data_IF_734967031894
#
_entry.id   IF_734967031894
#
_cell.length_a   1.000
_cell.length_b   1.000
_cell.length_c   1.000
_cell.angle_alpha   90.00
_cell.angle_beta   90.00
_cell.angle_gamma   90.00
#
_symmetry.space_group_name_H-M   'P 1'
#
loop_
_entity.id
_entity.type
_entity.pdbx_description
1 polymer ?
#
# COMPACT_ATOMS: atom_id res chain seq x y z
N UNK A 1 -10.15 -23.60 10.65
CA UNK A 1 -9.11 -22.98 10.26
C UNK A 1 -9.04 -22.54 8.86
N UNK A 2 -8.42 -21.28 8.89
CA UNK A 2 -8.41 -20.82 7.00
C UNK A 2 -7.14 -21.90 6.55
N UNK A 3 -7.00 -22.25 5.17
CA UNK A 3 -5.88 -22.30 4.60
C UNK A 3 -5.54 -21.16 3.80
N UNK A 4 -3.57 -21.23 4.31
CA UNK A 4 -3.18 -20.33 3.47
C UNK A 4 -2.38 -20.79 1.68
N UNK A 5 -2.75 -20.19 1.37
CA UNK A 5 -2.58 -20.32 -0.18
C UNK A 5 -1.23 -19.10 -0.58
N UNK A 6 0.14 -19.72 -0.78
CA UNK A 6 0.90 -18.54 -1.16
C UNK A 6 0.98 -18.19 -3.07
N UNK A 7 1.33 -16.84 -2.89
CA UNK A 7 1.33 -16.45 -4.04
C UNK A 7 2.90 -15.84 -4.38
N UNK A 8 3.77 -15.61 -5.51
CA UNK A 8 4.51 -15.00 -5.23
C UNK A 8 4.72 -13.74 -5.91
N UNK A 9 3.68 -13.40 -6.07
CA UNK A 9 3.26 -12.32 -7.41
C UNK A 9 1.98 -11.75 -7.14
N UNK A 10 1.31 -10.26 -7.21
CA UNK A 10 0.06 -9.90 -6.92
C UNK A 10 -0.83 -10.41 -8.71
N UNK A 11 -0.11 -10.90 -9.77
CA UNK A 11 -0.83 -11.53 -10.94
C UNK A 11 -1.13 -12.36 -10.38
N UNK A 12 -0.18 -13.48 -9.56
CA UNK A 12 -0.14 -14.82 -9.37
C UNK A 12 -1.41 -15.21 -8.13
N UNK A 13 -1.66 -13.74 -6.94
CA UNK A 13 -2.41 -13.73 -6.38
C UNK A 13 -3.89 -14.22 -7.01
N UNK A 14 -4.32 -12.82 -7.52
CA UNK A 14 -5.27 -12.95 -8.74
C UNK A 14 -5.72 -13.41 -9.70
N UNK A 15 -4.59 -13.65 -10.78
CA UNK A 15 -5.30 -14.91 -11.82
C UNK A 15 -5.00 -16.67 -11.08
N UNK A 16 -3.86 -17.15 -10.99
CA UNK A 16 -3.93 -18.17 -10.49
C UNK A 16 -4.52 -18.70 -8.67
N UNK A 17 -4.68 -18.22 -8.33
CA UNK A 17 -5.35 -17.77 -6.95
C UNK A 17 -6.79 -17.51 -6.55
N UNK A 18 -7.15 -16.21 -7.02
CA UNK A 18 -8.63 -15.92 -6.70
C UNK A 18 -9.59 -16.10 -8.00
N UNK A 19 -8.90 -16.40 -9.27
CA UNK A 19 -9.88 -16.34 -10.51
C UNK A 19 -10.25 -17.85 -10.19
N UNK A 20 -9.29 -18.48 -10.13
CA UNK A 20 -9.20 -20.07 -10.32
C UNK A 20 -9.64 -20.49 -9.09
N UNK A 21 -10.58 -19.76 -8.22
CA UNK A 21 -11.31 -20.52 -7.04
C UNK A 21 -10.42 -21.37 -6.28
N UNK A 22 -9.03 -20.94 -6.26
CA UNK A 22 -8.18 -21.64 -4.99
C UNK A 22 -8.38 -21.34 -3.94
N UNK A 23 -8.57 -20.00 -3.61
CA UNK A 23 -9.36 -19.37 -2.57
C UNK A 23 -10.30 -18.44 -2.39
N UNK A 24 -10.95 -18.18 -1.30
CA UNK A 24 -12.31 -17.45 -0.87
C UNK A 24 -11.94 -16.16 -1.00
N UNK A 25 -10.89 -15.43 -0.86
CA UNK A 25 -10.10 -14.26 -0.41
C UNK A 25 -8.39 -14.23 -0.56
N UNK A 26 -8.61 -13.19 -0.99
CA UNK A 26 -6.75 -13.04 -0.87
C UNK A 26 -6.59 -11.57 -0.45
N UNK A 27 -5.36 -11.38 0.00
CA UNK A 27 -4.44 -10.08 0.84
C UNK A 27 -3.65 -9.73 0.48
N UNK A 28 -3.74 -8.29 -0.22
CA UNK A 28 -2.63 -7.56 -0.61
C UNK A 28 -2.79 -5.88 -0.56
N UNK A 29 -2.15 -5.19 -0.71
CA UNK A 29 -2.49 -3.65 -0.27
C UNK A 29 -3.18 -3.22 -1.21
N UNK A 30 -4.24 -2.45 -0.50
CA UNK A 30 -5.38 -1.90 -0.63
C UNK A 30 -5.18 -1.39 -2.39
N UNK A 31 -3.99 -0.50 -2.60
CA UNK A 31 -3.92 0.07 -3.85
C UNK A 31 -3.98 -1.35 -4.67
N UNK A 32 -3.08 -1.76 -4.74
CA UNK A 32 -3.37 -3.39 -5.82
C UNK A 32 -4.89 -4.13 -6.11
N UNK A 33 -5.58 -3.82 -4.47
CA UNK A 33 -6.70 -4.54 -4.78
C UNK A 33 -8.06 -3.92 -5.70
N UNK A 34 -7.62 -2.58 -5.45
CA UNK A 34 -8.89 -1.58 -5.88
C UNK A 34 -8.47 -1.48 -7.61
N UNK A 35 -6.76 -1.88 -7.85
CA UNK A 35 -6.15 -1.68 -9.34
C UNK A 35 -7.23 -2.62 -10.17
N UNK A 36 -6.98 -4.06 -9.56
CA UNK A 36 -7.49 -5.07 -9.83
C UNK A 36 -8.94 -5.59 -9.89
N UNK A 37 -9.63 -5.44 -8.78
CA UNK A 37 -11.14 -5.58 -8.72
C UNK A 37 -11.57 -5.11 -9.65
N UNK A 38 -11.78 -3.74 -10.29
CA UNK A 38 -12.27 -2.97 -11.22
C UNK A 38 -12.79 -3.87 -12.75
N UNK A 39 -11.50 -4.88 -12.86
CA UNK A 39 -11.13 -5.77 -14.00
C UNK A 39 -11.59 -7.24 -14.15
N UNK A 40 -12.01 -7.45 -12.40
CA UNK A 40 -13.17 -8.79 -12.25
C UNK A 40 -14.36 -8.38 -11.48
N UNK A 41 -15.45 -8.51 -12.44
CA UNK A 41 -17.07 -8.38 -12.22
C UNK A 41 -16.90 -9.19 -11.05
N UNK A 42 -18.10 -8.58 -10.02
CA UNK A 42 -18.64 -9.80 -8.85
C UNK A 42 -17.58 -9.77 -7.78
N UNK A 43 -16.24 -9.15 -7.73
CA UNK A 43 -15.00 -9.27 -6.81
C UNK A 43 -15.72 -8.04 -5.87
N UNK A 44 -14.95 -7.62 -5.07
CA UNK A 44 -14.73 -6.05 -4.34
C UNK A 44 -13.73 -6.42 -3.24
N UNK A 45 -13.35 -5.35 -2.59
CA UNK A 45 -12.93 -4.77 -1.85
C UNK A 45 -13.34 -4.77 -1.05
N UNK A 46 -13.07 -5.59 0.31
CA UNK A 46 -13.18 -5.59 1.71
C UNK A 46 -13.01 -3.94 2.69
N UNK A 47 -13.99 -3.56 3.32
CA UNK A 47 -13.89 -2.72 4.12
C UNK A 47 -13.23 -2.71 5.10
N UNK A 48 -12.57 -1.71 5.54
CA UNK A 48 -11.85 -1.62 6.85
C UNK A 48 -9.89 -2.20 6.47
N UNK A 49 -9.69 -2.51 7.43
CA UNK A 49 -8.03 -2.69 7.13
C UNK A 49 -7.48 -4.00 8.70
N UNK A 50 -6.93 -5.11 7.84
CA UNK A 50 -6.58 -5.68 9.28
C UNK A 50 -5.10 -5.49 9.50
N UNK A 51 -4.12 -4.74 8.35
CA UNK A 51 -2.80 -4.28 8.78
C UNK A 51 -2.76 -2.72 8.27
N UNK A 52 -2.18 -2.35 8.75
CA UNK A 52 -1.45 -1.09 8.02
C UNK A 52 0.20 -1.09 7.76
N UNK A 53 0.66 -0.51 6.76
CA UNK A 53 2.09 -0.37 6.04
C UNK A 53 2.58 1.00 6.00
N UNK A 54 2.96 1.35 6.78
CA UNK A 54 3.55 2.66 6.71
C UNK A 54 4.80 2.67 5.77
N UNK A 55 4.75 3.68 4.84
CA UNK A 55 5.60 4.08 4.00
C UNK A 55 6.79 5.39 4.34
N UNK A 56 7.75 5.14 4.44
CA UNK A 56 8.60 5.92 4.80
C UNK A 56 10.58 6.04 4.21
N UNK A 57 11.00 7.00 4.54
CA UNK A 57 12.52 7.16 3.72
C UNK A 57 13.31 6.76 5.05
N UNK A 58 14.44 5.58 4.33
CA UNK A 58 15.26 5.24 5.09
C UNK A 58 16.59 5.75 5.17
N UNK A 59 17.58 5.44 6.40
CA UNK A 59 18.77 6.21 6.21
C UNK A 59 19.44 5.02 6.74
N UNK A 60 20.68 5.09 6.43
CA UNK A 60 21.96 3.93 6.84
C UNK A 60 21.91 4.13 8.62
N UNK A 61 22.30 3.45 9.33
CA UNK A 61 22.59 3.53 10.46
C UNK A 61 23.39 4.61 10.84
N UNK A 62 24.56 4.31 10.89
CA UNK A 62 25.59 5.21 10.81
C UNK A 62 25.82 6.67 10.21
N UNK A 63 24.63 7.09 9.81
CA UNK A 63 24.19 8.01 9.42
C UNK A 63 23.35 8.99 10.47
N UNK A 64 22.73 8.38 11.21
CA UNK A 64 22.16 8.86 12.05
C UNK A 64 22.75 9.13 13.78
N UNK A 65 22.23 10.89 14.01
CA UNK A 65 20.73 11.68 13.80
C UNK A 65 20.85 12.56 12.49
N UNK A 66 21.63 13.06 11.98
CA UNK A 66 21.81 14.30 11.09
C UNK A 66 20.72 13.80 10.17
N UNK A 67 21.22 12.88 9.27
CA UNK A 67 20.46 12.43 8.10
C UNK A 67 18.62 11.71 8.22
N UNK A 68 18.58 10.92 9.79
CA UNK A 68 17.46 11.23 10.18
C UNK A 68 16.88 12.06 9.79
N UNK A 69 17.45 13.49 11.00
CA UNK A 69 16.79 14.92 11.25
C UNK A 69 16.10 15.57 10.03
N UNK A 70 17.41 15.27 8.77
CA UNK A 70 17.21 16.07 7.50
C UNK A 70 15.96 15.13 6.69
N UNK A 71 16.09 13.81 6.39
CA UNK A 71 15.10 13.40 5.77
C UNK A 71 13.78 13.58 6.67
N UNK A 72 13.34 13.35 7.86
CA UNK A 72 12.29 13.96 8.73
C UNK A 72 11.47 15.58 8.44
N UNK A 73 12.21 16.38 8.14
CA UNK A 73 12.15 17.38 8.19
C UNK A 73 11.62 17.62 5.95
N UNK A 74 12.51 16.87 5.45
CA UNK A 74 11.88 16.69 4.31
C UNK A 74 10.56 16.46 3.73
N UNK A 75 10.06 15.08 4.67
CA UNK A 75 8.62 14.91 4.89
C UNK A 75 7.84 15.48 4.78
N UNK A 76 7.69 16.28 6.67
CA UNK A 76 7.08 17.30 7.12
C UNK A 76 6.50 18.35 6.25
N UNK A 77 8.00 19.14 5.65
CA UNK A 77 7.60 19.52 4.63
C UNK A 77 6.71 19.83 3.44
N UNK A 78 7.04 18.20 2.87
CA UNK A 78 6.55 17.77 1.35
C UNK A 78 4.96 17.70 2.11
N UNK A 79 5.01 16.78 3.81
CA UNK A 79 3.21 16.74 3.58
C UNK A 79 2.29 17.99 3.26
N UNK A 80 3.26 18.97 4.49
CA UNK A 80 2.93 20.25 4.91
C UNK A 80 2.32 21.25 3.13
N UNK A 81 3.09 20.96 2.38
CA UNK A 81 2.66 21.78 1.43
C UNK A 81 1.79 20.85 0.13
N UNK A 82 1.33 19.54 0.74
CA UNK A 82 0.54 18.79 0.27
C UNK A 82 1.01 18.17 -0.82
N UNK A 83 2.72 17.98 -1.48
CA UNK A 83 3.25 17.68 -2.16
C UNK A 83 3.03 15.86 -2.33
N UNK A 84 2.98 15.47 -1.23
CA UNK A 84 2.50 13.72 -1.29
C UNK A 84 1.20 13.75 -1.93
N UNK A 85 0.16 14.88 -1.09
CA UNK A 85 -1.44 14.33 -1.75
C UNK A 85 -1.29 14.17 -3.28
N UNK A 86 -0.43 15.39 -3.67
CA UNK A 86 -0.76 15.98 -4.88
C UNK A 86 0.14 14.63 -6.14
N UNK A 87 1.02 14.08 -5.18
CA UNK A 87 1.16 12.63 -5.92
C UNK A 87 0.79 11.56 -6.06
N UNK A 88 0.25 10.80 -4.63
CA UNK A 88 -0.76 10.01 -4.71
C UNK A 88 -2.33 10.04 -5.89
N UNK A 89 -2.74 11.69 -5.90
CA UNK A 89 -3.53 12.07 -6.93
C UNK A 89 -3.64 11.74 -8.49
N UNK A 90 -2.35 12.22 -8.27
CA UNK A 90 -1.69 12.16 -10.27
C UNK A 90 -1.49 10.38 -10.28
N UNK A 91 -1.05 9.91 -9.43
CA UNK A 91 -0.98 8.20 -9.66
C UNK A 91 -2.20 7.46 -9.63
N UNK A 92 -3.37 8.21 -9.14
CA UNK A 92 -4.75 7.31 -9.09
C UNK A 92 -4.58 6.42 -8.06
N UNK A 93 -3.63 6.73 -7.09
CA UNK A 93 -3.88 5.78 -6.11
C UNK A 93 -4.92 5.31 -5.05
N UNK A 94 -5.79 4.37 -5.22
CA UNK A 94 -6.83 4.23 -4.48
C UNK A 94 -6.21 3.81 -3.33
N UNK A 95 -7.16 3.96 -1.49
CA UNK A 95 -6.66 3.44 -0.77
C UNK A 95 -5.26 3.82 -0.04
N UNK A 96 -4.61 4.68 -0.39
CA UNK A 96 -3.44 5.19 -0.13
C UNK A 96 -3.79 6.44 0.09
N UNK A 97 -3.12 6.81 1.68
CA UNK A 97 -3.29 8.45 2.64
C UNK A 97 -2.23 8.73 3.14
N UNK A 98 -2.50 10.29 3.15
CA UNK A 98 -0.94 10.76 3.48
C UNK A 98 -1.08 10.55 5.05
N UNK A 99 0.11 10.57 6.04
CA UNK A 99 0.16 10.42 6.96
C UNK A 99 0.00 11.74 7.75
N UNK A 100 -0.37 11.61 9.20
CA UNK A 100 -0.43 12.74 9.74
C UNK A 100 0.70 13.74 9.67
N UNK A 101 0.43 15.06 10.02
CA UNK A 101 1.94 15.66 10.61
C UNK A 101 2.47 15.08 12.00
N UNK A 102 3.51 15.42 12.29
CA UNK A 102 3.84 15.11 13.42
C UNK A 102 3.98 16.40 14.11
#
# INVERSE_FOLDING_TARGET
MPTLVRAKSIDELFDAVFVSTQADVIAATKSALFERSGSHPGSRVLDGRFLVEPVGMGVPKGRKPIAASYVGKFVEDAKAVHLVKTAIDRASLHGVAVAPLK
#
